data_IF_408467416437
#
_entry.id   IF_408467416437
#
_cell.length_a   1.000
_cell.length_b   1.000
_cell.length_c   1.000
_cell.angle_alpha   90.00
_cell.angle_beta   90.00
_cell.angle_gamma   90.00
#
_symmetry.space_group_name_H-M   'P 1'
#
loop_
_entity.id
_entity.type
_entity.pdbx_description
1 polymer ?
#
# COMPACT_ATOMS: atom_id res chain seq x y z
N UNK A 1 12.79 -8.12 4.58
CA UNK A 1 12.74 -7.17 4.89
C UNK A 1 12.62 -6.58 6.70
N UNK A 2 13.52 -5.70 7.45
CA UNK A 2 12.94 -5.39 8.53
C UNK A 2 11.36 -5.16 8.98
N UNK A 3 10.72 -5.05 10.04
CA UNK A 3 8.79 -4.71 9.86
C UNK A 3 9.14 -3.36 9.84
N UNK A 4 10.14 -3.00 10.38
CA UNK A 4 10.08 -1.08 9.84
C UNK A 4 10.26 -0.54 9.06
N UNK A 5 11.47 -1.07 8.01
CA UNK A 5 11.31 -0.84 6.53
C UNK A 5 9.87 -1.23 5.84
N UNK A 6 9.31 -2.41 5.93
CA UNK A 6 7.96 -2.57 5.26
C UNK A 6 7.02 -1.72 5.63
N UNK A 7 6.51 -1.42 7.00
CA UNK A 7 6.11 -0.02 7.54
C UNK A 7 6.55 1.40 7.18
N UNK A 8 8.00 1.89 6.51
CA UNK A 8 8.27 2.90 5.95
C UNK A 8 7.72 2.96 4.35
N UNK A 9 7.78 1.76 3.79
CA UNK A 9 7.22 1.45 2.40
C UNK A 9 5.83 1.82 2.24
N UNK A 10 5.19 1.29 3.28
CA UNK A 10 3.75 1.24 3.41
C UNK A 10 3.48 2.82 3.35
N UNK A 11 3.75 2.88 4.25
CA UNK A 11 3.22 4.83 5.22
C UNK A 11 3.50 5.95 3.79
N UNK A 12 4.75 5.76 2.96
CA UNK A 12 4.80 6.53 1.57
C UNK A 12 3.96 5.81 0.16
N UNK A 13 3.67 5.28 0.43
CA UNK A 13 2.81 4.39 -0.58
C UNK A 13 1.26 5.06 -1.14
N UNK A 14 1.33 5.47 -2.54
CA UNK A 14 0.04 5.73 -3.09
C UNK A 14 -1.12 5.10 -2.06
N UNK A 15 -1.33 4.18 -2.17
CA UNK A 15 -2.36 3.11 -1.52
C UNK A 15 -2.83 3.23 0.40
N UNK A 16 -1.65 3.89 0.87
CA UNK A 16 -2.13 4.48 2.32
C UNK A 16 -2.79 5.81 1.90
N UNK A 17 -2.08 6.37 0.98
CA UNK A 17 -3.36 8.02 0.94
C UNK A 17 -4.39 7.68 0.09
N UNK A 18 -4.77 6.91 -0.56
CA UNK A 18 -6.03 6.52 -1.46
C UNK A 18 -6.99 5.62 -0.51
N UNK A 19 -6.37 4.95 0.58
CA UNK A 19 -6.73 4.05 1.79
C UNK A 19 -7.41 5.23 3.27
N UNK A 20 -6.93 6.04 3.35
CA UNK A 20 -7.31 7.28 4.07
C UNK A 20 -8.39 8.05 3.46
N UNK A 21 -8.29 8.67 2.17
CA UNK A 21 -8.68 9.95 1.77
C UNK A 21 -10.52 9.15 1.56
N UNK A 22 -10.55 7.43 1.62
CA UNK A 22 -11.92 6.92 0.84
C UNK A 22 -12.02 7.22 -0.24
N UNK A 23 -10.91 7.23 -0.80
CA UNK A 23 -11.37 7.21 -3.10
C UNK A 23 -10.94 5.84 -2.76
N UNK A 24 -12.04 5.11 -3.13
CA UNK A 24 -12.26 3.74 -3.27
C UNK A 24 -12.99 2.64 -2.55
N UNK A 25 -13.30 1.85 -2.32
CA UNK A 25 -13.71 0.79 -1.51
C UNK A 25 -12.00 0.26 -1.21
N UNK A 26 -11.44 0.31 -1.08
CA UNK A 26 -10.16 -0.44 -1.01
C UNK A 26 -9.53 -0.54 0.69
N UNK A 27 -10.03 -0.18 1.68
CA UNK A 27 -10.56 -0.39 2.84
C UNK A 27 -11.17 -1.49 3.10
N UNK A 28 -12.01 -2.23 2.22
CA UNK A 28 -12.96 -3.27 1.88
C UNK A 28 -12.27 -4.23 1.58
N UNK A 29 -11.17 -4.08 0.46
CA UNK A 29 -10.52 -5.40 -0.25
C UNK A 29 -9.61 -5.98 0.89
N UNK A 30 -9.43 -6.88 0.07
CA UNK A 30 -8.72 -8.53 1.05
C UNK A 30 -7.31 -8.46 1.14
N UNK A 31 -6.32 -8.47 2.30
CA UNK A 31 -5.29 -7.96 2.84
C UNK A 31 -4.33 -8.71 1.48
N UNK A 32 -4.63 -9.69 0.87
CA UNK A 32 -3.66 -10.09 -0.08
C UNK A 32 -3.96 -8.88 -1.34
N UNK A 33 -4.80 -8.64 -1.99
CA UNK A 33 -5.26 -7.43 -2.71
C UNK A 33 -4.34 -6.50 -2.42
N UNK A 34 -4.24 -5.54 -0.99
CA UNK A 34 -4.04 -4.79 -0.55
C UNK A 34 -1.76 -4.81 -0.81
N UNK A 35 -2.04 -6.04 -0.57
CA UNK A 35 -0.14 -6.18 -0.84
C UNK A 35 0.01 -6.53 -2.17
N UNK A 36 -0.50 -7.19 -3.03
CA UNK A 36 -0.09 -6.58 -4.49
C UNK A 36 0.00 -5.63 -5.08
N UNK A 37 -1.05 -4.87 -4.64
CA UNK A 37 -1.06 -3.24 -5.29
C UNK A 37 0.31 -2.23 -4.61
N UNK A 38 0.91 -2.69 -3.25
CA UNK A 38 1.79 -2.32 -2.89
C UNK A 38 3.19 -2.71 -3.42
N UNK A 39 2.87 -4.03 -3.48
CA UNK A 39 4.04 -4.85 -4.41
C UNK A 39 4.75 -4.15 -5.93
N UNK A 40 3.26 -3.62 -6.13
CA UNK A 40 2.96 -2.97 -7.65
C UNK A 40 3.51 -1.79 -7.98
N UNK A 41 3.34 -0.83 -6.57
CA UNK A 41 3.75 0.42 -6.38
C UNK A 41 4.73 0.33 -6.52
N UNK A 42 5.95 -0.43 -5.29
CA UNK A 42 7.40 -0.42 -5.21
C UNK A 42 8.48 -0.53 -6.47
N UNK A 43 7.11 -1.77 -7.14
CA UNK A 43 7.82 -2.05 -8.38
C UNK A 43 8.30 -0.79 -9.19
N UNK A 44 6.94 0.06 -9.76
CA UNK A 44 6.94 1.07 -10.36
C UNK A 44 7.14 2.35 -9.90
N UNK A 45 7.76 2.58 -8.55
CA UNK A 45 8.75 3.35 -8.03
C UNK A 45 10.20 2.61 -9.04
N UNK A 46 10.25 4.05 -9.56
CA UNK A 46 11.57 3.27 -10.36
C UNK A 46 12.96 4.06 -9.10
#
# INVERSE_FOLDING_TARGET
MSLEKSLDVFYRSELYELMGEGVSDIHCMSDEYLVCELEEEKRNEK
#
